data_IF_864832087393
#
_entry.id   IF_864832087393
#
_cell.length_a   1.000
_cell.length_b   1.000
_cell.length_c   1.000
_cell.angle_alpha   90.00
_cell.angle_beta   90.00
_cell.angle_gamma   90.00
#
_symmetry.space_group_name_H-M   'P 1'
#
loop_
_entity.id
_entity.type
_entity.pdbx_description
1 polymer ?
#
# COMPACT_ATOMS: atom_id res chain seq x y z
N UNK A 1 -17.16 -6.98 -28.81
CA UNK A 1 -17.67 -6.96 -27.11
C UNK A 1 -16.95 -7.13 -26.19
N UNK A 2 -17.04 -6.06 -25.04
CA UNK A 2 -16.29 -6.90 -23.62
C UNK A 2 -15.98 -5.42 -23.39
N UNK A 3 -16.81 -4.35 -22.25
CA UNK A 3 -16.55 -2.92 -21.84
C UNK A 3 -15.68 -3.53 -20.93
N UNK A 4 -14.54 -3.61 -20.27
CA UNK A 4 -14.18 -3.59 -19.07
C UNK A 4 -14.69 -2.51 -18.10
N UNK A 5 -15.58 -2.80 -17.17
CA UNK A 5 -16.03 -1.59 -16.02
C UNK A 5 -15.07 -1.29 -15.42
N UNK A 6 -14.88 0.10 -16.19
CA UNK A 6 -14.32 1.21 -15.22
C UNK A 6 -14.77 1.50 -14.12
N UNK A 7 -14.59 1.05 -12.53
CA UNK A 7 -14.77 1.59 -11.53
C UNK A 7 -14.74 3.07 -11.84
N UNK A 8 -16.10 3.66 -10.54
CA UNK A 8 -15.46 5.34 -10.38
C UNK A 8 -14.23 5.17 -10.18
N UNK A 9 -14.15 6.58 -10.93
CA UNK A 9 -12.43 7.19 -10.72
C UNK A 9 -12.25 7.23 -9.07
N UNK A 10 -11.62 6.60 -8.38
CA UNK A 10 -10.77 6.71 -7.31
C UNK A 10 -11.14 8.31 -6.87
N UNK A 11 -12.09 9.15 -6.02
CA UNK A 11 -11.51 10.37 -5.79
C UNK A 11 -10.22 10.34 -4.97
N UNK A 12 -9.52 11.24 -5.16
CA UNK A 12 -8.31 11.78 -4.71
C UNK A 12 -8.25 12.07 -3.42
N UNK A 13 -7.44 11.55 -2.76
CA UNK A 13 -7.30 11.42 -1.35
C UNK A 13 -7.83 12.88 -0.91
N UNK A 14 -8.80 12.83 0.11
CA UNK A 14 -9.00 14.21 0.99
C UNK A 14 -7.94 14.75 1.85
N UNK A 15 -7.80 15.77 1.52
CA UNK A 15 -6.65 16.24 2.68
C UNK A 15 -6.59 16.15 3.98
N UNK A 16 -6.69 15.61 5.23
CA UNK A 16 -6.62 15.17 6.39
C UNK A 16 -7.09 14.06 6.41
N UNK A 17 -7.21 12.80 6.02
CA UNK A 17 -8.09 11.27 5.94
C UNK A 17 -6.51 10.44 6.15
N UNK A 18 -6.47 9.29 6.44
CA UNK A 18 -5.65 8.34 6.15
C UNK A 18 -6.26 8.00 4.64
N UNK A 19 -4.54 7.61 4.23
CA UNK A 19 -4.82 7.06 2.67
C UNK A 19 -4.44 5.73 2.76
N UNK A 20 -5.05 4.75 2.59
CA UNK A 20 -5.63 3.53 2.34
C UNK A 20 -4.98 2.99 0.63
N UNK A 21 -3.76 2.13 0.60
CA UNK A 21 -3.25 1.37 -0.42
C UNK A 21 -3.23 -0.15 -0.25
N UNK A 22 -3.73 -1.02 -0.83
CA UNK A 22 -4.28 -2.35 -1.02
C UNK A 22 -3.76 -2.94 -1.57
N UNK A 23 -2.87 -3.93 -1.35
CA UNK A 23 -2.01 -5.21 -2.63
C UNK A 23 -2.15 -6.59 -2.33
N UNK A 24 -2.93 -7.01 -2.93
CA UNK A 24 -2.62 -8.60 -2.79
C UNK A 24 -1.84 -9.56 -3.86
N UNK A 25 -0.73 -10.25 -3.54
CA UNK A 25 0.36 -10.94 -3.73
C UNK A 25 0.42 -12.54 -3.05
N UNK A 26 0.41 -13.38 -3.55
CA UNK A 26 1.36 -14.70 -3.15
C UNK A 26 0.29 -14.98 -1.77
N UNK A 27 -1.05 -15.17 -2.10
CA UNK A 27 -2.16 -15.29 -1.15
C UNK A 27 -2.46 -14.35 -0.03
N UNK A 28 -1.44 -13.41 0.06
CA UNK A 28 -1.83 -12.45 1.33
C UNK A 28 -2.40 -11.05 0.64
N UNK A 29 -2.75 -10.27 1.58
CA UNK A 29 -3.59 -9.39 1.25
C UNK A 29 -3.21 -8.14 2.35
N UNK A 30 -2.25 -6.97 1.74
CA UNK A 30 -1.51 -5.88 2.63
C UNK A 30 -2.19 -4.79 2.36
N UNK A 31 -2.32 -4.60 3.60
CA UNK A 31 -3.09 -2.96 3.40
C UNK A 31 -1.68 -2.10 4.11
N UNK A 32 -1.26 -0.94 3.34
CA UNK A 32 -0.59 0.02 4.07
C UNK A 32 -1.20 1.05 3.89
N UNK A 33 -1.64 2.00 5.24
CA UNK A 33 -2.17 3.24 5.67
C UNK A 33 -1.36 4.46 6.28
N UNK A 34 -1.22 5.38 5.38
CA UNK A 34 -0.44 6.72 5.83
C UNK A 34 -1.61 7.72 6.31
N UNK A 35 -1.24 8.09 7.70
CA UNK A 35 -1.96 8.93 8.52
C UNK A 35 -1.55 10.44 7.87
N UNK A 36 -2.53 11.36 8.71
CA UNK A 36 -2.53 12.75 8.54
C UNK A 36 -1.16 13.09 9.50
N UNK A 37 -0.45 12.55 9.79
CA UNK A 37 0.35 13.10 11.17
C UNK A 37 1.76 12.55 10.43
N UNK A 38 1.94 11.78 9.02
CA UNK A 38 2.75 10.81 8.54
C UNK A 38 3.37 9.40 8.97
N UNK A 39 2.38 9.25 10.22
CA UNK A 39 2.84 7.93 10.84
C UNK A 39 2.36 6.61 9.62
N UNK A 40 3.17 5.29 9.48
CA UNK A 40 2.51 4.65 8.87
C UNK A 40 2.20 3.28 9.40
N UNK A 41 0.85 2.67 9.10
CA UNK A 41 0.49 1.16 9.18
C UNK A 41 0.39 0.07 8.42
N UNK A 42 0.92 -1.10 8.69
CA UNK A 42 1.19 -2.23 7.32
C UNK A 42 0.72 -3.37 8.29
N UNK A 43 -0.56 -3.88 7.26
CA UNK A 43 -1.61 -5.01 8.14
C UNK A 43 -1.00 -6.02 6.91
N UNK A 44 -0.95 -7.24 7.16
CA UNK A 44 -1.17 -8.10 5.82
C UNK A 44 -2.11 -9.66 6.55
N UNK A 45 -2.95 -9.42 5.85
CA UNK A 45 -3.69 -10.44 6.68
C UNK A 45 -4.04 -11.98 5.19
N UNK A 46 -4.09 -12.99 5.66
CA UNK A 46 -4.28 -14.36 4.65
C UNK A 46 -5.63 -13.62 3.82
N UNK A 47 -5.54 -13.49 2.64
CA UNK A 47 -6.38 -13.20 1.43
C UNK A 47 -7.16 -14.10 1.61
N UNK A 48 -7.70 -15.19 1.96
CA UNK A 48 -8.67 -16.50 1.92
C UNK A 48 -9.30 -16.20 2.77
N UNK A 49 -8.84 -16.25 4.01
CA UNK A 49 -9.67 -16.51 5.27
C UNK A 49 -10.04 -15.33 6.04
N UNK A 50 -9.65 -14.21 5.50
CA UNK A 50 -9.11 -12.61 6.08
C UNK A 50 -8.72 -12.78 7.59
N UNK A 51 -7.92 -13.58 7.85
CA UNK A 51 -6.83 -13.38 8.92
C UNK A 51 -6.12 -12.73 9.39
N UNK A 52 -5.88 -11.75 10.22
CA UNK A 52 -4.83 -11.00 10.35
C UNK A 52 -3.54 -11.13 10.76
N UNK A 53 -2.56 -11.57 9.76
CA UNK A 53 -0.90 -12.16 10.31
C UNK A 53 -0.58 -10.85 10.58
N UNK A 54 -0.01 -9.65 10.42
CA UNK A 54 0.91 -8.75 11.35
C UNK A 54 0.29 -7.76 11.45
N UNK A 55 0.35 -6.77 11.98
CA UNK A 55 0.23 -5.05 11.81
C UNK A 55 1.24 -4.51 12.47
N UNK A 56 2.02 -4.10 11.72
CA UNK A 56 3.16 -3.04 12.12
C UNK A 56 3.02 -1.43 11.99
N UNK A 57 3.30 -1.20 13.11
CA UNK A 57 3.34 0.88 12.41
C UNK A 57 4.37 1.30 12.92
N UNK A 58 4.69 2.54 12.42
CA UNK A 58 5.75 3.32 12.07
C UNK A 58 5.19 4.52 12.57
N UNK A 59 5.93 5.29 13.31
CA UNK A 59 5.87 6.84 13.63
C UNK A 59 7.01 7.61 13.30
N UNK A 60 7.11 8.74 12.30
CA UNK A 60 7.59 9.54 11.88
C UNK A 60 8.80 9.35 12.95
N UNK A 61 10.04 9.24 12.63
CA UNK A 61 11.41 10.00 13.86
C UNK A 61 12.06 11.47 13.10
N UNK A 62 12.62 11.94 14.44
CA UNK A 62 13.53 13.01 13.27
C UNK A 62 14.71 12.92 11.96
N UNK A 63 15.37 11.44 12.86
CA UNK A 63 16.37 10.81 12.10
C UNK A 63 15.79 9.85 11.02
N UNK A 64 15.74 10.34 9.84
CA UNK A 64 15.30 9.37 8.57
C UNK A 64 14.51 9.91 7.53
N UNK A 65 13.83 11.31 7.41
CA UNK A 65 13.69 11.77 6.52
C UNK A 65 13.56 11.29 5.28
N UNK A 66 14.02 10.30 4.93
CA UNK A 66 14.43 10.03 3.60
C UNK A 66 13.51 8.54 3.07
N UNK A 67 12.15 8.17 3.72
CA UNK A 67 11.62 7.59 2.81
C UNK A 67 10.55 8.03 2.61
N UNK A 68 10.18 9.68 1.37
CA UNK A 68 9.68 10.31 1.02
C UNK A 68 9.22 9.08 -0.57
N UNK A 69 8.11 8.61 -0.90
CA UNK A 69 7.54 7.98 -1.84
C UNK A 69 7.97 8.56 -3.32
N UNK A 70 9.47 8.17 -3.42
CA UNK A 70 10.32 8.91 -4.44
C UNK A 70 10.59 7.80 -5.64
N UNK A 71 9.44 7.41 -5.99
CA UNK A 71 10.24 6.56 -7.66
C UNK A 71 11.40 6.21 -7.76
N UNK A 72 11.24 4.98 -6.64
CA UNK A 72 12.45 4.27 -7.79
C UNK A 72 11.63 3.00 -8.64
N UNK A 73 11.51 3.76 -9.73
CA UNK A 73 11.08 3.29 -11.18
C UNK A 73 12.36 1.98 -11.36
N UNK A 74 13.33 1.35 -10.81
CA UNK A 74 14.12 0.44 -10.57
C UNK A 74 13.15 -0.86 -11.12
N UNK A 75 13.64 -1.25 -12.49
CA UNK A 75 13.24 -2.26 -13.41
C UNK A 75 14.15 -3.24 -12.80
N UNK A 76 13.41 -4.17 -12.59
CA UNK A 76 14.31 -5.75 -11.90
C UNK A 76 14.10 -6.98 -12.38
N UNK A 77 12.48 -7.12 -13.15
CA UNK A 77 12.34 -8.16 -13.58
C UNK A 77 12.72 -8.42 -14.97
N UNK A 78 14.23 -9.11 -15.21
CA UNK A 78 14.90 -9.70 -16.25
C UNK A 78 16.36 -10.18 -15.65
N UNK A 79 15.34 -11.35 -15.72
CA UNK A 79 16.12 -12.70 -15.82
C UNK A 79 16.36 -14.15 -15.51
N UNK A 80 15.31 -14.49 -16.81
CA UNK A 80 15.16 -16.09 -17.01
C UNK A 80 14.82 -15.73 -18.30
N UNK A 81 16.45 -16.43 -18.85
CA UNK A 81 16.34 -17.65 -19.86
C UNK A 81 16.91 -18.88 -19.83
#
# INVERSE_FOLDING_TARGET
PGGGKGGPPEEPPKPGEPQRMIMRSDGRKKIHTTFPDGAEMIEEYDDKTDVLLLRKTRKPSKLGKELSIAKSRDSNYKALQ
#
